data_IF_287144849155
#
_entry.id   IF_287144849155
#
_cell.length_a   1.000
_cell.length_b   1.000
_cell.length_c   1.000
_cell.angle_alpha   90.00
_cell.angle_beta   90.00
_cell.angle_gamma   90.00
#
_symmetry.space_group_name_H-M   'P 1'
#
loop_
_entity.id
_entity.type
_entity.pdbx_description
1 polymer ?
#
# COMPACT_ATOMS: atom_id res chain seq x y z
N UNK A 1 16.90 -4.53 -0.18
CA UNK A 1 15.14 -4.99 0.45
C UNK A 1 14.56 -5.43 1.51
N UNK A 2 13.56 -5.19 1.61
CA UNK A 2 12.96 -5.67 2.73
C UNK A 2 11.33 -5.95 2.88
N UNK A 3 11.29 -7.27 3.42
CA UNK A 3 9.13 -7.25 3.44
C UNK A 3 8.93 -6.11 4.73
N UNK A 4 7.71 -5.10 3.66
CA UNK A 4 6.84 -4.68 4.74
C UNK A 4 5.78 -4.36 4.10
N UNK A 5 4.77 -3.72 5.06
CA UNK A 5 3.18 -4.20 4.76
C UNK A 5 3.38 -2.86 3.97
N UNK A 6 2.64 -3.05 2.37
CA UNK A 6 1.79 -2.23 1.46
C UNK A 6 0.70 -1.93 1.74
N UNK A 7 0.31 -1.06 1.53
CA UNK A 7 -1.24 -0.69 0.93
C UNK A 7 -1.92 0.03 -0.45
N UNK A 8 -2.14 -1.36 -1.42
CA UNK A 8 -2.19 -1.34 -2.59
C UNK A 8 -3.20 -1.41 -2.92
N UNK A 9 -3.37 0.33 -3.99
CA UNK A 9 -4.37 0.77 -4.58
C UNK A 9 -4.29 -0.20 -6.19
N UNK A 10 -5.64 -0.91 -6.18
CA UNK A 10 -5.50 -2.10 -7.31
C UNK A 10 -6.64 -1.81 -8.47
N UNK A 11 -6.30 -0.81 -9.56
CA UNK A 11 -7.26 -0.59 -10.62
C UNK A 11 -7.53 -1.65 -11.43
N UNK A 12 -8.50 -2.28 -12.18
CA UNK A 12 -9.06 -3.39 -13.20
C UNK A 12 -7.56 -4.00 -12.96
N UNK A 13 -7.62 -4.81 -11.69
CA UNK A 13 -6.72 -6.36 -11.46
C UNK A 13 -5.06 -5.48 -11.36
N UNK A 14 -4.63 -4.29 -11.81
CA UNK A 14 -3.13 -3.94 -11.85
C UNK A 14 -3.15 -2.77 -10.77
N UNK A 15 -1.74 -2.91 -9.87
CA UNK A 15 -1.34 -1.85 -9.10
C UNK A 15 -0.91 -1.16 -9.46
N UNK A 16 -1.92 0.15 -9.09
CA UNK A 16 -1.33 1.56 -9.68
C UNK A 16 -0.83 2.63 -8.74
N UNK A 17 -0.91 1.78 -7.39
CA UNK A 17 -0.54 2.58 -6.11
C UNK A 17 -0.15 1.67 -5.43
N UNK A 18 1.42 1.93 -4.43
CA UNK A 18 1.65 1.44 -3.33
C UNK A 18 2.03 2.68 -2.54
N UNK A 19 1.72 2.37 -0.78
CA UNK A 19 1.95 2.90 0.19
C UNK A 19 3.05 2.30 1.66
N UNK A 20 3.84 2.68 2.01
CA UNK A 20 4.14 1.88 3.20
C UNK A 20 3.84 2.08 4.51
N UNK A 21 3.21 1.03 5.26
CA UNK A 21 2.35 1.45 6.35
C UNK A 21 3.66 0.74 7.29
N UNK A 22 3.46 1.00 9.04
CA UNK A 22 3.75 0.60 9.64
C UNK A 22 3.92 -0.71 9.87
N UNK A 23 2.54 -1.11 10.54
CA UNK A 23 1.92 -2.56 10.55
C UNK A 23 0.65 -2.66 9.93
N UNK A 24 0.48 -3.64 10.06
CA UNK A 24 -1.16 -4.55 9.20
C UNK A 24 -2.39 -3.51 10.15
N UNK A 25 -2.23 -3.21 11.26
CA UNK A 25 -3.70 -2.14 11.72
C UNK A 25 -3.12 -1.17 10.82
N UNK A 26 -2.40 -0.47 10.68
CA UNK A 26 -2.08 0.82 10.48
C UNK A 26 -2.50 0.70 9.00
N UNK A 27 -2.37 -0.20 8.53
CA UNK A 27 -2.89 -0.28 7.09
C UNK A 27 -4.25 -0.76 6.65
N UNK A 28 -4.73 -0.76 7.65
CA UNK A 28 -6.12 -1.58 7.83
C UNK A 28 -7.17 -0.69 7.98
N UNK A 29 -6.74 0.36 8.85
CA UNK A 29 -7.12 1.46 9.29
C UNK A 29 -7.12 2.37 8.05
N UNK A 30 -6.01 2.71 7.33
CA UNK A 30 -6.00 3.59 6.26
C UNK A 30 -6.92 3.33 5.01
N UNK A 31 -7.05 1.57 5.24
CA UNK A 31 -7.31 1.14 3.64
C UNK A 31 -9.38 1.72 3.96
N UNK A 32 -9.38 1.17 5.61
CA UNK A 32 -11.16 1.72 5.95
C UNK A 32 -11.61 3.09 5.12
N UNK A 33 -10.62 3.85 5.74
CA UNK A 33 -11.05 5.58 5.49
C UNK A 33 -10.79 5.97 3.37
N UNK A 34 -9.88 4.99 3.29
CA UNK A 34 -9.82 4.75 1.87
C UNK A 34 -10.93 4.73 0.94
N UNK A 35 -11.13 3.93 1.09
CA UNK A 35 -12.54 3.07 0.86
C UNK A 35 -13.77 3.53 0.96
N UNK A 36 -13.78 4.41 2.05
CA UNK A 36 -15.28 5.89 2.12
C UNK A 36 -15.09 6.62 0.93
N UNK A 37 -13.37 7.05 0.53
CA UNK A 37 -13.95 8.22 -0.80
C UNK A 37 -13.68 7.30 -1.88
N UNK A 38 -13.78 6.29 -2.30
CA UNK A 38 -13.92 5.91 -3.46
C UNK A 38 -14.85 4.84 -4.13
N UNK A 39 -15.55 4.83 -5.38
CA UNK A 39 -15.96 3.87 -5.37
C UNK A 39 -15.25 2.11 -5.68
N UNK A 40 -16.10 1.09 -4.64
CA UNK A 40 -15.41 -0.09 -4.52
C UNK A 40 -15.61 -0.73 -6.09
N UNK A 41 -16.35 -0.80 -6.93
CA UNK A 41 -16.39 -1.64 -7.91
C UNK A 41 -15.41 -1.27 -9.00
N UNK A 42 -14.90 -0.05 -9.34
CA UNK A 42 -13.63 -0.02 -9.66
C UNK A 42 -12.16 -0.04 -9.25
N UNK A 43 -11.98 0.06 -8.10
CA UNK A 43 -10.40 0.37 -7.55
C UNK A 43 -11.14 -0.73 -5.99
N UNK A 44 -10.19 -1.39 -5.53
CA UNK A 44 -9.63 -1.83 -4.37
C UNK A 44 -8.47 -1.34 -3.97
N UNK A 45 -8.95 -1.73 -2.54
CA UNK A 45 -7.48 -1.54 -1.73
C UNK A 45 -7.14 -2.98 -0.84
N UNK A 46 -5.70 -3.15 -0.89
CA UNK A 46 -5.37 -4.59 -0.36
C UNK A 46 -4.02 -4.20 0.70
N UNK A 47 -3.78 -4.63 1.50
CA UNK A 47 -3.04 -4.47 2.92
C UNK A 47 -1.91 -6.65 2.29
N UNK A 48 -1.23 -6.17 2.27
CA UNK A 48 -0.39 -7.31 2.20
C UNK A 48 1.30 -7.09 2.23
N UNK A 49 2.08 -8.05 2.77
CA UNK A 49 3.51 -8.32 3.08
C UNK A 49 3.49 -8.34 1.94
N UNK A 50 4.84 -7.20 1.46
CA UNK A 50 5.39 -7.19 0.12
C UNK A 50 7.17 -7.14 0.32
N UNK A 51 7.65 -7.57 -0.59
CA UNK A 51 9.39 -7.75 -0.55
C UNK A 51 9.29 -6.48 -1.38
N UNK A 52 9.99 -5.36 -1.29
CA UNK A 52 9.98 -4.12 -1.97
C UNK A 52 11.43 -3.42 -1.59
N UNK A 53 11.68 -2.29 -2.52
CA UNK A 53 12.50 -1.50 -2.30
C UNK A 53 12.40 0.10 -1.45
N UNK A 54 13.21 0.20 -0.68
CA UNK A 54 12.26 1.02 -0.03
C UNK A 54 13.67 2.33 0.40
N UNK A 55 13.34 3.66 0.35
CA UNK A 55 13.66 4.82 0.91
C UNK A 55 13.30 5.59 1.78
N UNK A 56 14.30 6.45 2.54
CA UNK A 56 13.70 7.49 3.04
C UNK A 56 13.59 8.97 2.88
N UNK A 57 12.36 9.31 2.88
CA UNK A 57 12.24 10.74 2.23
C UNK A 57 11.56 11.52 3.18
N UNK A 58 12.72 12.83 3.23
CA UNK A 58 11.97 13.96 4.06
C UNK A 58 11.49 13.13 5.55
N UNK A 59 11.99 12.39 6.28
CA UNK A 59 12.19 10.95 7.92
C UNK A 59 10.88 10.10 7.25
N UNK A 60 10.41 9.92 6.16
CA UNK A 60 9.36 8.92 6.16
C UNK A 60 9.64 7.59 5.37
N UNK A 61 9.36 6.72 5.48
CA UNK A 61 9.63 5.39 4.49
C UNK A 61 8.88 5.05 3.47
N UNK A 62 9.14 4.86 2.19
CA UNK A 62 8.69 4.74 1.49
C UNK A 62 8.98 3.86 0.36
N UNK A 63 7.77 3.00 -0.58
CA UNK A 63 8.35 2.53 -1.19
C UNK A 63 8.42 2.76 -2.73
N UNK A 64 9.55 2.20 -2.93
CA UNK A 64 10.22 2.54 -4.80
C UNK A 64 9.71 1.32 -5.61
N UNK A 65 9.15 0.32 -5.22
CA UNK A 65 9.36 -1.09 -6.02
C UNK A 65 9.18 -1.87 -5.11
N UNK A 66 7.97 -2.91 -5.59
CA UNK A 66 7.87 -4.06 -4.63
C UNK A 66 8.54 -5.00 -6.30
N UNK A 67 8.84 -5.78 -5.42
CA UNK A 67 9.48 -7.02 -6.30
C UNK A 67 8.79 -7.80 -5.74
N UNK A 68 8.12 -8.31 -4.87
CA UNK A 68 7.01 -9.13 -4.87
C UNK A 68 6.46 -9.76 -3.41
#
# INVERSE_FOLDING_TARGET
MEIVIGLLLILNGNIIEHTYKESLSACLRSKRIAEREVNPESVRFVCKRVTAETEIYMGSKKILKIIK
#
